data_IF_348150918631
#
_entry.id   IF_348150918631
#
_cell.length_a   1.000
_cell.length_b   1.000
_cell.length_c   1.000
_cell.angle_alpha   90.00
_cell.angle_beta   90.00
_cell.angle_gamma   90.00
#
_symmetry.space_group_name_H-M   'P 1'
#
loop_
_entity.id
_entity.type
_entity.pdbx_description
1 polymer ?
#
# COMPACT_ATOMS: atom_id res chain seq x y z
N UNK A 1 13.82 14.41 14.71
CA UNK A 1 13.71 13.45 13.70
C UNK A 1 12.74 12.64 13.20
N UNK A 2 11.57 12.67 13.77
CA UNK A 2 10.55 11.54 13.99
C UNK A 2 8.94 12.19 12.98
N UNK A 3 9.29 13.48 12.94
CA UNK A 3 8.05 14.17 12.34
C UNK A 3 7.79 13.71 11.09
N UNK A 4 8.93 13.74 9.93
CA UNK A 4 8.89 13.10 8.86
C UNK A 4 8.08 12.10 8.45
N UNK A 5 8.54 10.92 9.06
CA UNK A 5 8.82 9.38 9.06
C UNK A 5 7.00 9.49 9.78
N UNK A 6 6.94 9.91 10.61
CA UNK A 6 5.37 9.90 11.07
C UNK A 6 4.03 10.51 9.89
N UNK A 7 4.42 11.44 9.21
CA UNK A 7 3.84 12.22 8.18
C UNK A 7 3.24 10.84 7.18
N UNK A 8 4.67 10.80 6.72
CA UNK A 8 4.97 9.93 5.59
C UNK A 8 4.04 8.62 6.57
N UNK A 9 4.09 7.99 7.59
CA UNK A 9 3.49 6.64 7.94
C UNK A 9 1.67 7.34 8.12
N UNK A 10 1.41 8.58 8.34
CA UNK A 10 -0.03 9.01 8.73
C UNK A 10 -0.32 8.87 6.78
N UNK A 11 0.61 9.48 6.02
CA UNK A 11 -0.09 9.26 4.92
C UNK A 11 0.04 8.05 4.00
N UNK A 12 0.21 6.79 4.50
CA UNK A 12 0.51 5.64 3.70
C UNK A 12 -1.34 4.89 4.53
N UNK A 13 -1.71 5.02 5.89
CA UNK A 13 -2.81 4.97 5.94
C UNK A 13 -4.14 5.48 5.69
N UNK A 14 -3.72 6.80 5.49
CA UNK A 14 -4.71 7.97 4.90
C UNK A 14 -4.95 7.11 3.24
N UNK A 15 -3.99 6.80 2.61
CA UNK A 15 -4.33 6.09 1.10
C UNK A 15 -5.25 4.71 1.40
N UNK A 16 -4.82 3.80 2.34
CA UNK A 16 -5.29 2.64 2.67
C UNK A 16 -6.34 2.85 3.35
N UNK A 17 -7.38 3.86 3.57
CA UNK A 17 -8.27 4.09 4.25
C UNK A 17 -9.32 4.51 3.17
N UNK A 18 -8.60 5.51 2.17
CA UNK A 18 -9.15 5.61 1.18
C UNK A 18 -10.06 4.22 0.16
N UNK A 19 -8.64 3.21 0.26
CA UNK A 19 -9.03 2.05 -0.75
C UNK A 19 -9.70 1.16 0.10
N UNK A 20 -9.63 1.21 1.43
CA UNK A 20 -11.19 -0.13 2.07
C UNK A 20 -12.24 0.79 1.93
N UNK A 21 -11.89 1.88 1.53
CA UNK A 21 -13.42 2.48 2.29
C UNK A 21 -14.10 2.64 0.79
N UNK A 22 -13.45 2.36 -0.80
CA UNK A 22 -13.99 2.37 -1.62
C UNK A 22 -14.49 0.81 -2.28
N UNK A 23 -13.71 -0.02 -1.42
CA UNK A 23 -14.29 -1.86 -1.49
C UNK A 23 -15.33 -2.00 -0.85
N UNK A 24 -15.14 -1.53 0.24
CA UNK A 24 -16.51 -1.55 1.21
C UNK A 24 -17.74 -1.39 1.25
N UNK A 25 -17.65 0.03 0.14
CA UNK A 25 -18.96 0.65 -0.49
C UNK A 25 -19.29 0.02 -1.67
N UNK A 26 -18.09 -0.84 -2.72
CA UNK A 26 -18.90 -1.53 -3.86
C UNK A 26 -19.21 -2.93 -3.18
N UNK A 27 -18.32 -3.13 -2.05
CA UNK A 27 -19.31 -4.69 -1.38
C UNK A 27 -20.76 -3.95 -1.01
N UNK A 28 -20.94 -3.42 -0.16
CA UNK A 28 -22.55 -2.99 0.25
C UNK A 28 -23.05 -3.07 -1.01
N UNK A 29 -22.86 -1.99 -2.05
CA UNK A 29 -23.88 -2.28 -3.44
C UNK A 29 -23.80 -3.65 -3.89
N UNK A 30 -22.79 -4.64 -3.59
CA UNK A 30 -23.22 -5.88 -4.23
C UNK A 30 -24.25 -6.52 -3.50
N UNK A 31 -24.39 -5.98 -2.19
CA UNK A 31 -25.04 -7.15 -1.14
C UNK A 31 -26.70 -6.39 -1.21
N UNK A 32 -26.84 -5.17 -1.62
CA UNK A 32 -28.09 -4.71 -2.16
C UNK A 32 -28.56 -5.32 -3.63
N UNK A 33 -27.45 -5.19 -4.21
CA UNK A 33 -28.14 -6.16 -5.35
C UNK A 33 -28.51 -7.67 -5.44
N UNK A 34 -27.98 -8.12 -4.49
CA UNK A 34 -28.13 -9.64 -4.28
C UNK A 34 -29.80 -9.98 -3.50
N UNK A 35 -29.77 -8.65 -2.52
CA UNK A 35 -31.23 -8.69 -1.76
C UNK A 35 -32.24 -8.80 -2.96
N UNK A 36 -31.93 -7.46 -3.96
CA UNK A 36 -33.29 -7.29 -4.52
C UNK A 36 -33.59 -8.51 -5.82
N UNK A 37 -32.53 -9.38 -6.38
CA UNK A 37 -32.46 -10.31 -7.00
C UNK A 37 -33.18 -11.37 -6.54
N UNK A 38 -32.97 -11.78 -5.05
CA UNK A 38 -33.67 -12.47 -3.91
C UNK A 38 -35.58 -12.28 -4.06
N UNK A 39 -36.00 -11.29 -4.31
CA UNK A 39 -37.56 -10.91 -4.36
C UNK A 39 -38.19 -10.68 -5.69
N UNK A 40 -37.38 -11.00 -6.66
CA UNK A 40 -37.99 -11.69 -7.91
C UNK A 40 -37.52 -12.83 -8.53
N UNK A 41 -37.96 -13.28 -8.17
CA UNK A 41 -38.34 -14.68 -8.19
C UNK A 41 -39.46 -15.40 -9.78
N UNK A 42 -38.69 -15.39 -10.41
CA UNK A 42 -39.27 -16.34 -11.86
C UNK A 42 -38.00 -16.79 -12.66
N UNK A 43 -37.54 -17.98 -12.06
CA UNK A 43 -37.07 -19.10 -13.32
C UNK A 43 -35.36 -19.34 -13.76
N UNK A 44 -35.01 -20.18 -14.28
CA UNK A 44 -33.36 -20.44 -14.49
C UNK A 44 -32.79 -19.43 -15.09
N UNK A 45 -32.91 -18.45 -15.07
CA UNK A 45 -32.02 -17.14 -15.83
C UNK A 45 -31.24 -16.62 -14.76
N UNK A 46 -31.90 -17.02 -13.42
CA UNK A 46 -31.10 -16.11 -12.06
C UNK A 46 -29.86 -17.33 -11.72
N UNK A 47 -29.72 -18.01 -12.35
CA UNK A 47 -28.21 -18.60 -12.20
C UNK A 47 -27.05 -17.84 -12.39
N UNK A 48 -27.00 -17.29 -13.35
CA UNK A 48 -25.42 -16.79 -13.95
C UNK A 48 -25.59 -15.54 -13.32
N UNK A 49 -26.46 -15.04 -13.12
CA UNK A 49 -26.60 -13.10 -12.31
C UNK A 49 -26.24 -13.89 -10.69
N UNK A 50 -26.33 -15.05 -10.40
CA UNK A 50 -25.87 -15.05 -9.08
C UNK A 50 -24.33 -15.63 -8.99
N UNK A 51 -24.28 -15.84 -9.57
CA UNK A 51 -22.68 -16.82 -9.91
C UNK A 51 -22.15 -15.56 -10.36
N UNK A 52 -22.43 -14.47 -11.01
CA UNK A 52 -21.13 -13.26 -11.53
C UNK A 52 -21.49 -12.23 -9.75
N UNK A 53 -22.04 -12.26 -9.15
CA UNK A 53 -22.20 -11.21 -7.99
C UNK A 53 -21.37 -12.36 -7.07
N UNK A 54 -21.68 -13.48 -6.69
CA UNK A 54 -20.50 -14.42 -6.21
C UNK A 54 -18.89 -13.86 -6.41
N UNK A 55 -18.72 -13.87 -8.08
CA UNK A 55 -17.37 -13.96 -8.57
C UNK A 55 -16.90 -12.62 -8.09
N UNK A 56 -18.05 -11.12 -8.11
CA UNK A 56 -16.95 -9.74 -7.76
C UNK A 56 -16.81 -9.46 -6.16
N UNK A 57 -18.28 -10.36 -5.31
CA UNK A 57 -18.21 -10.32 -4.16
C UNK A 57 -16.53 -11.16 -4.01
N UNK A 58 -16.05 -12.37 -3.99
CA UNK A 58 -15.08 -12.60 -4.24
C UNK A 58 -13.83 -12.14 -4.34
N UNK A 59 -13.99 -11.33 -5.22
CA UNK A 59 -12.72 -10.67 -5.99
C UNK A 59 -12.49 -9.69 -4.97
N UNK A 60 -13.30 -8.25 -4.77
CA UNK A 60 -13.68 -7.93 -3.63
C UNK A 60 -13.36 -7.95 -2.23
N UNK A 61 -13.30 -9.36 -1.77
CA UNK A 61 -13.07 -9.81 -0.27
C UNK A 61 -11.73 -10.30 -0.11
N UNK A 62 -11.22 -10.72 -1.84
CA UNK A 62 -9.60 -10.94 -1.97
C UNK A 62 -9.01 -9.90 -1.49
N UNK A 63 -9.64 -8.60 -2.27
CA UNK A 63 -8.74 -7.03 -2.29
C UNK A 63 -8.87 -6.57 -1.06
N UNK A 64 -9.77 -6.54 -0.04
CA UNK A 64 -9.95 -6.05 1.41
C UNK A 64 -8.84 -7.24 2.41
N UNK A 65 -9.10 -9.02 2.35
CA UNK A 65 -7.71 -8.97 2.28
C UNK A 65 -6.55 -8.89 2.55
N UNK A 66 -5.88 -8.03 0.97
CA UNK A 66 -4.82 -7.62 0.76
C UNK A 66 -4.65 -6.39 1.45
N UNK A 67 -5.75 -5.60 1.67
CA UNK A 67 -5.30 -4.23 2.46
C UNK A 67 -5.24 -4.57 3.92
N UNK A 68 -5.86 -5.03 4.35
CA UNK A 68 -5.86 -6.35 5.82
C UNK A 68 -4.13 -6.25 6.00
N UNK A 69 -3.80 -7.04 5.28
CA UNK A 69 -2.44 -7.65 5.58
C UNK A 69 -1.30 -6.50 5.06
N UNK A 70 -1.61 -5.33 4.44
CA UNK A 70 -1.13 -4.00 4.55
C UNK A 70 -0.79 -3.12 5.47
N UNK A 71 -2.25 -3.37 6.60
CA UNK A 71 -2.22 -2.58 7.57
C UNK A 71 -1.40 -2.99 8.70
N UNK A 72 -1.54 -3.85 8.74
CA UNK A 72 -0.57 -4.86 9.62
C UNK A 72 1.07 -4.79 9.22
N UNK A 73 1.35 -4.49 8.26
CA UNK A 73 2.93 -4.02 8.17
C UNK A 73 3.10 -2.69 8.09
N UNK A 74 2.19 -1.88 7.70
CA UNK A 74 2.18 -0.50 8.36
C UNK A 74 2.41 -0.24 10.30
N UNK A 75 1.45 -1.44 11.03
CA UNK A 75 1.85 -1.33 12.50
C UNK A 75 2.95 -2.20 13.11
N UNK A 76 3.61 -2.76 11.93
CA UNK A 76 5.05 -3.25 12.28
C UNK A 76 5.91 -1.86 12.29
N UNK A 77 5.57 -1.27 10.99
CA UNK A 77 6.70 0.03 10.54
C UNK A 77 6.44 1.05 11.90
N UNK A 78 5.42 1.01 12.51
CA UNK A 78 5.45 1.89 13.56
C UNK A 78 6.06 1.71 15.15
N UNK A 79 6.24 0.08 15.19
CA UNK A 79 6.73 -0.57 16.19
C UNK A 79 8.64 -0.22 15.97
N UNK A 80 8.69 -0.28 14.42
CA UNK A 80 10.51 0.03 14.39
C UNK A 80 10.81 1.31 14.34
N UNK A 81 12.25 0.60 14.97
CA UNK A 81 13.45 1.80 15.37
C UNK A 81 14.22 2.05 14.35
N UNK A 82 14.92 3.14 14.89
CA UNK A 82 16.30 3.54 13.44
C UNK A 82 17.28 2.35 13.59
N UNK A 83 17.93 1.53 12.62
CA UNK A 83 19.03 0.87 12.95
C UNK A 83 20.20 1.60 12.29
N UNK A 84 20.13 2.57 11.66
CA UNK A 84 21.42 2.88 10.69
C UNK A 84 21.65 2.13 9.59
N UNK A 85 20.52 1.32 8.80
CA UNK A 85 20.43 0.80 8.04
C UNK A 85 19.18 0.72 7.18
N UNK A 86 19.21 0.79 5.88
CA UNK A 86 17.97 1.00 5.19
C UNK A 86 17.06 -0.34 5.26
N UNK A 87 15.95 -0.41 6.30
CA UNK A 87 14.86 -1.30 6.70
C UNK A 87 13.76 -1.19 6.49
N UNK A 88 12.83 -2.21 6.44
CA UNK A 88 11.40 -1.67 6.31
C UNK A 88 11.12 -1.01 7.60
N UNK A 89 9.92 0.41 6.68
CA UNK A 89 9.63 1.36 7.71
C UNK A 89 11.16 2.88 8.12
N UNK A 90 12.21 2.62 6.74
CA UNK A 90 12.87 3.46 7.18
C UNK A 90 12.56 4.40 5.92
N UNK A 91 13.10 5.24 6.34
CA UNK A 91 12.60 6.35 5.17
C UNK A 91 14.33 6.94 4.34
N UNK A 92 14.43 6.78 3.10
CA UNK A 92 15.67 6.67 2.57
C UNK A 92 15.94 8.38 1.50
N UNK A 93 16.41 8.89 1.74
CA UNK A 93 16.54 10.36 1.11
C UNK A 93 18.06 9.44 0.19
N UNK A 94 17.86 10.18 -1.12
CA UNK A 94 18.94 9.76 -2.46
C UNK A 94 19.32 11.09 -3.00
N UNK A 95 20.60 11.47 -3.58
CA UNK A 95 20.49 12.74 -4.56
C UNK A 95 19.52 12.67 -5.52
N UNK A 96 18.78 11.86 -6.13
CA UNK A 96 17.37 11.90 -6.85
C UNK A 96 16.46 12.04 -6.60
N UNK A 97 15.79 10.74 -5.76
CA UNK A 97 14.52 10.21 -5.42
C UNK A 97 14.17 10.08 -4.24
N UNK A 98 13.63 10.36 -2.96
CA UNK A 98 13.64 9.85 -2.37
C UNK A 98 12.41 8.50 -1.34
N UNK A 99 12.44 7.68 -0.74
CA UNK A 99 12.13 6.59 -1.10
C UNK A 99 11.23 6.20 0.61
N UNK A 100 10.24 5.44 0.73
CA UNK A 100 9.66 5.30 2.12
C UNK A 100 9.67 3.70 1.66
N UNK A 101 10.45 2.91 2.44
CA UNK A 101 10.28 1.39 2.29
C UNK A 101 9.36 1.13 3.67
N UNK A 102 7.88 0.79 2.96
CA UNK A 102 7.17 0.64 3.28
C UNK A 102 5.92 -0.16 2.54
N UNK A 103 4.58 0.14 2.76
CA UNK A 103 3.60 -0.42 2.08
C UNK A 103 3.48 0.32 0.61
N UNK A 104 3.15 -0.30 -0.69
CA UNK A 104 2.85 0.60 -2.13
C UNK A 104 1.93 1.77 -2.26
N UNK A 105 2.36 2.78 -1.26
CA UNK A 105 0.84 3.68 -1.30
C UNK A 105 1.73 4.75 -2.37
N UNK A 106 2.41 4.40 -3.41
CA UNK A 106 2.51 5.07 -4.34
C UNK A 106 3.31 6.63 -3.88
N UNK A 107 3.19 7.63 -4.71
CA UNK A 107 3.93 8.80 -4.72
C UNK A 107 3.25 9.77 -3.72
N UNK A 108 4.08 10.39 -2.65
CA UNK A 108 3.61 11.14 -1.03
C UNK A 108 3.79 12.36 -1.45
N UNK A 109 3.60 13.40 -1.79
CA UNK A 109 4.33 14.85 -1.72
C UNK A 109 4.10 15.49 -0.53
N UNK A 110 5.01 15.87 0.40
CA UNK A 110 5.27 16.53 1.94
C UNK A 110 5.93 17.53 1.77
N UNK A 111 5.38 18.87 1.93
CA UNK A 111 6.01 19.55 2.24
C UNK A 111 6.34 20.77 0.54
N UNK A 112 7.40 20.37 0.04
CA UNK A 112 8.02 20.88 -0.87
C UNK A 112 9.12 19.36 -1.36
N UNK A 113 8.82 18.55 -1.33
CA UNK A 113 9.65 16.39 -1.24
C UNK A 113 8.36 15.54 -1.56
N UNK A 114 9.33 14.97 -2.55
CA UNK A 114 8.24 13.81 -3.47
C UNK A 114 8.84 13.04 -2.62
N UNK A 115 8.05 11.79 -1.91
CA UNK A 115 8.31 10.34 -1.43
C UNK A 115 7.83 9.27 -1.83
N UNK A 116 8.58 8.45 -2.54
CA UNK A 116 7.93 6.63 -3.05
C UNK A 116 7.75 5.94 -2.00
N UNK A 117 6.21 6.19 -1.50
CA UNK A 117 5.86 4.77 -0.62
C UNK A 117 5.86 3.15 -1.46
N UNK A 118 7.09 2.21 -1.52
CA UNK A 118 7.18 1.44 -1.57
C UNK A 118 7.02 0.43 -0.88
N UNK A 119 6.69 -1.09 -1.29
CA UNK A 119 6.70 -2.47 -0.66
C UNK A 119 8.04 -2.68 -0.85
N UNK A 120 8.52 -3.74 0.35
CA UNK A 120 9.19 -4.12 0.70
C UNK A 120 9.81 -5.22 -0.69
N UNK A 121 9.07 -5.56 -1.80
CA UNK A 121 9.01 -6.50 -2.36
C UNK A 121 9.70 -6.22 -4.22
N UNK A 122 9.62 -4.47 -3.63
CA UNK A 122 9.83 -3.90 -5.04
C UNK A 122 10.69 -3.47 -5.15
N UNK A 123 11.40 -3.95 -6.53
CA UNK A 123 12.80 -3.75 -6.97
C UNK A 123 13.84 -2.84 -6.66
N UNK A 124 13.40 -1.50 -6.60
CA UNK A 124 14.09 -0.07 -6.17
C UNK A 124 14.29 -0.43 -4.37
N UNK A 125 13.10 -1.05 -3.59
CA UNK A 125 13.33 -1.24 -2.47
C UNK A 125 14.24 -2.65 -2.49
N UNK A 126 14.71 -3.55 -2.91
CA UNK A 126 15.38 -4.35 -2.96
C UNK A 126 17.22 -4.14 -2.70
N UNK A 127 17.76 -2.96 -3.86
CA UNK A 127 18.56 -2.88 -3.89
C UNK A 127 18.89 -1.80 -2.73
N UNK A 128 18.04 -0.61 -2.14
CA UNK A 128 18.34 0.11 -0.71
C UNK A 128 18.18 -1.17 0.14
N UNK A 129 17.34 -1.89 0.60
CA UNK A 129 17.47 -2.76 1.64
C UNK A 129 19.11 -3.55 2.23
N UNK A 130 19.44 -2.90 3.49
CA UNK A 130 20.49 -3.19 3.97
C UNK A 130 21.75 -2.03 3.61
N UNK A 131 21.34 -1.09 2.99
CA UNK A 131 22.43 0.21 2.79
C UNK A 131 22.12 1.02 3.94
N UNK A 132 23.50 1.62 4.22
CA UNK A 132 23.59 2.91 4.73
C UNK A 132 23.95 4.07 4.16
N UNK A 133 23.72 5.31 5.17
CA UNK A 133 23.93 6.50 4.64
C UNK A 133 25.74 6.43 3.72
N UNK A 134 25.59 7.19 2.65
CA UNK A 134 27.12 7.53 1.74
C UNK A 134 27.15 6.03 0.46
N UNK A 135 26.28 4.98 0.53
CA UNK A 135 26.29 3.75 -0.03
C UNK A 135 25.67 4.17 -1.19
N UNK A 136 26.21 3.63 -2.62
CA UNK A 136 25.87 3.79 -3.62
C UNK A 136 24.66 2.56 -4.42
N UNK A 137 23.87 2.74 -4.92
CA UNK A 137 23.05 2.14 -5.27
C UNK A 137 22.83 1.84 -7.02
N UNK A 138 22.35 1.06 -7.61
CA UNK A 138 21.82 1.24 -9.24
C UNK A 138 20.96 0.76 -9.22
N UNK A 139 19.82 1.38 -9.56
CA UNK A 139 18.12 0.85 -10.26
C UNK A 139 17.79 1.19 -11.35
N UNK A 140 17.51 0.46 -12.31
CA UNK A 140 17.37 1.06 -14.20
C UNK A 140 18.08 1.47 -14.22
N UNK A 141 19.54 1.22 -14.32
CA UNK A 141 20.31 1.76 -14.90
C UNK A 141 21.07 3.33 -14.67
N UNK A 142 20.53 3.73 -13.25
CA UNK A 142 20.59 4.94 -12.72
C UNK A 142 21.30 4.84 -11.41
N UNK A 143 22.21 5.11 -11.07
CA UNK A 143 23.23 5.41 -9.97
C UNK A 143 22.47 6.17 -8.66
N UNK A 144 22.09 5.82 -7.41
CA UNK A 144 21.74 6.74 -6.38
C UNK A 144 22.56 6.98 -5.64
N UNK A 145 23.14 8.14 -4.61
CA UNK A 145 23.93 7.69 -3.42
C UNK A 145 22.88 8.39 -2.48
N UNK A 146 23.11 7.37 -1.22
CA UNK A 146 22.25 7.46 -0.24
C UNK A 146 22.62 8.70 0.68
N UNK A 147 21.92 10.02 1.05
CA UNK A 147 22.33 10.87 1.66
C UNK A 147 21.94 11.14 3.15
N UNK A 148 20.87 10.00 3.06
CA UNK A 148 20.22 9.81 4.65
C UNK A 148 19.46 8.84 4.48
N UNK A 149 19.43 8.07 6.21
CA UNK A 149 18.71 7.17 6.69
C UNK A 149 17.59 7.61 7.63
N UNK A 150 16.42 8.06 7.85
CA UNK A 150 15.64 8.23 8.78
C UNK A 150 14.52 6.90 9.38
#
# INVERSE_FOLDING_TARGET
>A
MTELRSKLIKACHDYLQIKVAVVKKAMDGLKEDMESESKSSAGDKFETGREMINIEWNKLSIQLNQYEQLRNILKRIEDQKPTGNAILGSVVKTDKENFFISIPAGEIKLDKENFYAVGIKAPVAQVLLGKKEGDEVIFNNREFRIDKII
#
